data_IF_895090867681
#
_entry.id   IF_895090867681
#
_cell.length_a   1.000
_cell.length_b   1.000
_cell.length_c   1.000
_cell.angle_alpha   90.00
_cell.angle_beta   90.00
_cell.angle_gamma   90.00
#
_symmetry.space_group_name_H-M   'P 1'
#
loop_
_entity.id
_entity.type
_entity.pdbx_description
1 polymer ?
#
# COMPACT_ATOMS: atom_id res chain seq x y z
N UNK A 1 -30.31 -21.13 47.38
CA UNK A 1 -30.23 -19.81 46.45
C UNK A 1 -30.32 -19.98 45.21
N UNK A 2 -31.25 -19.63 44.49
CA UNK A 2 -31.30 -19.41 43.21
C UNK A 2 -30.88 -18.34 42.63
N UNK A 3 -30.19 -18.27 41.97
CA UNK A 3 -29.49 -17.32 41.08
C UNK A 3 -29.97 -17.64 39.46
N UNK A 4 -31.13 -17.07 39.07
CA UNK A 4 -31.58 -16.66 38.02
C UNK A 4 -30.80 -15.59 36.97
N UNK A 5 -29.85 -15.52 35.93
CA UNK A 5 -29.67 -14.09 35.49
C UNK A 5 -29.67 -14.29 33.77
N UNK A 6 -30.48 -13.79 33.29
CA UNK A 6 -31.15 -13.73 32.11
C UNK A 6 -29.67 -13.80 31.46
N UNK A 7 -29.71 -14.79 30.24
CA UNK A 7 -28.95 -14.02 28.94
C UNK A 7 -29.30 -13.27 28.27
N UNK A 8 -29.02 -12.15 27.65
CA UNK A 8 -29.80 -11.36 26.31
C UNK A 8 -30.44 -12.22 25.25
N UNK A 9 -31.18 -12.51 24.60
CA UNK A 9 -31.55 -12.92 22.94
C UNK A 9 -31.22 -11.80 22.49
N UNK A 10 -30.30 -12.01 22.02
CA UNK A 10 -29.81 -11.13 20.61
C UNK A 10 -30.49 -11.63 19.52
N UNK A 11 -31.60 -10.50 19.54
CA UNK A 11 -32.27 -10.92 17.95
C UNK A 11 -31.42 -10.17 17.04
N UNK A 12 -30.70 -11.10 15.85
CA UNK A 12 -30.06 -10.78 15.07
C UNK A 12 -31.41 -10.43 13.88
N UNK A 13 -31.20 -8.84 13.79
CA UNK A 13 -31.98 -8.46 12.33
C UNK A 13 -31.13 -9.14 11.04
N UNK A 14 -31.78 -9.97 10.25
CA UNK A 14 -31.14 -10.79 9.62
C UNK A 14 -31.52 -9.54 7.79
N UNK A 15 -30.58 -8.65 7.80
CA UNK A 15 -29.69 -7.72 6.89
C UNK A 15 -28.55 -7.86 6.51
N UNK A 16 -28.48 -9.21 6.01
CA UNK A 16 -27.25 -10.09 5.20
C UNK A 16 -26.69 -8.88 4.00
N UNK A 17 -26.04 -7.33 4.07
CA UNK A 17 -25.27 -6.84 3.69
C UNK A 17 -24.51 -8.16 2.65
N UNK A 18 -24.81 -8.38 1.54
CA UNK A 18 -23.89 -9.21 0.62
C UNK A 18 -22.89 -8.26 0.22
N UNK A 19 -22.04 -8.36 0.80
CA UNK A 19 -20.79 -7.45 0.81
C UNK A 19 -20.18 -8.10 -0.59
N UNK A 20 -20.49 -7.21 -1.94
CA UNK A 20 -19.95 -7.89 -2.80
C UNK A 20 -17.82 -8.18 -2.30
N UNK A 21 -17.87 -9.35 -3.16
CA UNK A 21 -16.49 -9.93 -3.08
C UNK A 21 -15.28 -9.02 -3.60
N UNK A 22 -14.81 -7.87 -2.76
CA UNK A 22 -13.78 -6.89 -3.79
C UNK A 22 -12.29 -7.74 -3.54
N UNK A 23 -11.73 -6.97 -5.11
CA UNK A 23 -10.59 -7.72 -5.09
C UNK A 23 -9.46 -7.09 -4.26
N UNK A 24 -8.95 -7.79 -3.47
CA UNK A 24 -7.97 -7.76 -2.30
C UNK A 24 -6.74 -8.37 -2.67
N UNK A 25 -5.94 -8.04 -1.46
CA UNK A 25 -4.50 -8.71 -1.93
C UNK A 25 -3.04 -8.14 -2.62
N UNK A 26 -2.96 -7.44 -1.71
CA UNK A 26 -1.60 -6.53 -1.99
C UNK A 26 -0.71 -6.37 -0.72
N UNK A 27 0.91 -6.42 -1.02
CA UNK A 27 2.15 -5.76 0.04
C UNK A 27 2.59 -5.20 -0.88
N UNK A 28 2.69 -3.75 -0.27
CA UNK A 28 3.98 -2.76 -0.62
C UNK A 28 4.43 -2.39 0.56
N UNK A 29 5.98 -2.37 0.16
CA UNK A 29 6.66 -2.58 1.08
C UNK A 29 7.67 -1.25 0.78
N UNK A 30 8.04 -0.29 1.33
CA UNK A 30 9.00 0.67 0.70
C UNK A 30 10.36 1.19 2.28
N UNK A 31 11.45 0.94 1.58
CA UNK A 31 12.51 1.09 2.61
C UNK A 31 13.50 2.60 2.05
N UNK A 32 13.68 3.43 3.02
CA UNK A 32 15.20 4.42 2.75
C UNK A 32 15.78 4.21 3.90
N UNK A 33 17.11 4.21 3.07
CA UNK A 33 18.43 4.07 3.52
C UNK A 33 19.36 4.47 2.96
N UNK A 34 20.24 5.30 3.83
CA UNK A 34 21.43 5.45 2.90
C UNK A 34 21.42 6.33 1.99
N UNK A 35 21.67 6.29 0.53
CA UNK A 35 21.16 6.88 -1.19
C UNK A 35 20.44 6.14 -1.63
N UNK A 36 19.20 5.39 -1.27
CA UNK A 36 18.51 4.76 -1.86
C UNK A 36 17.41 4.77 -1.01
N UNK A 37 16.28 4.92 -2.09
CA UNK A 37 15.32 4.71 -2.37
C UNK A 37 14.78 3.39 -2.69
N UNK A 38 13.42 2.48 -1.83
CA UNK A 38 13.70 1.20 -2.56
C UNK A 38 11.95 0.87 -2.50
N UNK A 39 11.10 0.60 -3.27
CA UNK A 39 9.62 -0.23 -2.93
C UNK A 39 9.17 -0.87 -3.57
N UNK A 40 8.83 -2.03 -3.13
CA UNK A 40 8.30 -3.03 -3.67
C UNK A 40 7.18 -3.79 -3.50
N UNK A 41 6.64 -4.68 -4.11
CA UNK A 41 5.21 -5.54 -4.27
C UNK A 41 4.69 -6.97 -4.48
N UNK A 42 3.87 -7.60 -4.13
CA UNK A 42 3.76 -8.67 -4.54
C UNK A 42 2.85 -8.66 -5.31
N UNK A 43 2.59 -9.65 -6.10
CA UNK A 43 1.76 -9.72 -7.42
C UNK A 43 0.76 -9.98 -7.24
N UNK A 44 0.03 -10.76 -6.19
CA UNK A 44 -1.35 -11.85 -5.86
C UNK A 44 -2.18 -10.43 -5.82
N UNK A 45 -3.40 -11.02 -6.33
CA UNK A 45 -4.38 -10.67 -6.50
C UNK A 45 -5.97 -11.52 -6.28
N UNK A 46 -6.45 -11.66 -5.17
CA UNK A 46 -7.62 -12.40 -4.81
C UNK A 46 -9.04 -11.93 -4.81
N UNK A 47 -9.58 -12.64 -4.72
CA UNK A 47 -10.75 -11.90 -4.88
C UNK A 47 -12.05 -13.24 -3.48
N UNK A 48 -12.12 -12.69 -2.62
CA UNK A 48 -12.66 -13.32 -1.77
C UNK A 48 -11.16 -14.27 -1.39
N UNK A 49 -11.97 -16.09 -1.13
CA UNK A 49 -10.87 -16.82 -0.92
C UNK A 49 -9.79 -17.75 -2.16
N UNK A 50 -10.35 -16.52 -3.50
CA UNK A 50 -9.55 -17.27 -4.66
C UNK A 50 -8.59 -16.02 -5.39
N UNK A 51 -6.84 -16.79 -5.63
CA UNK A 51 -6.29 -16.09 -6.29
C UNK A 51 -6.71 -15.96 -7.78
N UNK A 52 -6.97 -14.80 -8.36
CA UNK A 52 -7.06 -14.63 -9.64
C UNK A 52 -6.40 -13.96 -10.52
N UNK A 53 -4.90 -13.69 -9.80
CA UNK A 53 -3.84 -13.33 -10.27
C UNK A 53 -2.89 -13.23 -9.85
N UNK A 54 -1.52 -13.73 -10.14
CA UNK A 54 -0.25 -13.88 -9.10
C UNK A 54 0.98 -12.93 -9.56
N UNK A 55 0.97 -12.52 -10.25
CA UNK A 55 1.74 -11.27 -11.07
C UNK A 55 1.32 -10.12 -11.83
N UNK A 56 0.43 -9.73 -10.68
CA UNK A 56 0.17 -8.17 -10.82
C UNK A 56 1.42 -7.11 -10.70
N UNK A 57 1.67 -6.18 -11.83
CA UNK A 57 2.50 -5.20 -10.97
C UNK A 57 1.83 -3.91 -10.58
N UNK A 58 2.14 -3.67 -9.16
CA UNK A 58 1.65 -2.98 -8.40
C UNK A 58 2.43 -2.11 -7.86
N UNK A 59 3.87 -2.15 -8.70
CA UNK A 59 4.84 -1.34 -8.68
C UNK A 59 5.35 -0.44 -9.86
N UNK A 60 5.69 0.78 -10.00
CA UNK A 60 5.64 1.84 -10.76
C UNK A 60 6.74 2.65 -11.07
N UNK A 61 7.41 3.34 -11.99
CA UNK A 61 8.07 4.26 -12.14
C UNK A 61 7.26 5.08 -12.75
N UNK A 62 7.23 6.47 -12.82
CA UNK A 62 6.82 7.68 -12.77
C UNK A 62 7.67 8.88 -13.17
N UNK A 63 6.72 10.01 -14.34
CA UNK A 63 8.05 11.04 -14.18
C UNK A 63 8.82 11.09 -14.41
N UNK A 64 9.66 10.57 -15.77
CA UNK A 64 10.95 10.13 -16.04
C UNK A 64 11.78 9.50 -15.65
N UNK A 65 11.28 8.35 -15.06
CA UNK A 65 11.87 7.08 -13.79
C UNK A 65 12.27 7.82 -12.25
N UNK A 66 11.90 9.42 -12.44
CA UNK A 66 12.34 9.89 -11.33
C UNK A 66 11.84 9.34 -10.05
N UNK A 67 10.33 9.17 -9.72
CA UNK A 67 9.68 8.43 -8.73
C UNK A 67 8.84 7.13 -8.54
N UNK A 68 9.21 5.83 -7.87
CA UNK A 68 8.41 5.36 -7.62
C UNK A 68 6.97 5.51 -7.08
N UNK A 69 5.94 4.69 -7.15
CA UNK A 69 4.66 4.56 -6.56
C UNK A 69 4.43 3.16 -6.61
N UNK A 70 3.66 2.76 -5.81
CA UNK A 70 3.27 1.79 -5.48
C UNK A 70 1.99 1.82 -4.63
N UNK A 71 0.52 0.83 -4.84
CA UNK A 71 -0.48 0.54 -4.51
C UNK A 71 -0.91 -0.41 -3.86
N UNK A 72 -2.00 -0.06 -3.13
CA UNK A 72 -2.84 -1.65 -2.76
C UNK A 72 -4.28 -1.36 -1.97
N UNK A 73 -4.75 -2.24 -2.56
CA UNK A 73 -6.69 -2.25 -2.65
C UNK A 73 -6.92 -2.18 -3.68
N UNK A 74 -8.26 -2.37 -4.06
CA UNK A 74 -8.87 -2.11 -5.57
C UNK A 74 -7.81 -2.31 -6.76
N UNK A 75 -7.64 -3.17 -8.11
CA UNK A 75 -6.88 -3.13 -8.71
C UNK A 75 -6.99 -2.06 -9.65
N UNK A 76 -7.98 -1.81 -10.20
CA UNK A 76 -8.76 -0.86 -10.81
C UNK A 76 -8.61 0.90 -10.50
N UNK A 77 -8.61 0.95 -9.20
CA UNK A 77 -8.78 1.89 -8.52
C UNK A 77 -7.38 2.12 -8.07
N UNK A 78 -6.85 1.64 -8.13
CA UNK A 78 -5.08 1.34 -7.32
C UNK A 78 -4.00 1.91 -8.77
N UNK A 79 -4.61 1.44 -10.01
CA UNK A 79 -4.27 2.13 -11.36
C UNK A 79 -4.94 3.85 -11.85
N UNK A 80 -5.92 3.49 -11.68
CA UNK A 80 -6.50 5.20 -11.77
C UNK A 80 -6.21 6.08 -10.85
N UNK A 81 -5.48 6.07 -9.60
CA UNK A 81 -4.97 7.12 -8.62
C UNK A 81 -3.48 6.75 -8.95
N UNK A 82 -2.80 6.04 -9.47
CA UNK A 82 -0.98 6.40 -9.98
C UNK A 82 -1.64 6.93 -11.41
N UNK A 83 -2.62 6.96 -12.10
CA UNK A 83 -2.68 7.90 -13.57
C UNK A 83 -3.00 9.06 -13.24
N UNK A 84 -3.79 9.49 -12.20
CA UNK A 84 -3.94 10.40 -11.52
C UNK A 84 -2.90 11.46 -10.72
N UNK A 85 -2.15 10.63 -10.37
CA UNK A 85 -0.70 11.24 -9.46
C UNK A 85 0.37 11.45 -10.43
N UNK A 86 0.82 10.43 -12.06
CA UNK A 86 1.30 11.10 -12.50
C UNK A 86 1.00 12.50 -13.63
N UNK A 87 -0.42 12.46 -13.46
CA UNK A 87 -0.88 14.30 -14.18
C UNK A 87 -0.27 14.93 -13.04
N UNK A 88 -0.82 15.01 -11.81
CA UNK A 88 -0.30 15.97 -10.77
C UNK A 88 1.07 16.24 -10.96
N UNK A 89 2.27 15.27 -11.16
CA UNK A 89 3.31 15.24 -11.06
C UNK A 89 3.53 15.96 -12.39
N UNK A 90 3.30 15.87 -13.21
CA UNK A 90 3.69 16.70 -14.59
C UNK A 90 3.38 18.16 -14.84
N UNK A 91 1.83 18.42 -13.85
CA UNK A 91 1.49 19.84 -13.91
C UNK A 91 1.98 20.65 -12.80
N UNK A 92 2.90 19.43 -11.85
CA UNK A 92 3.67 20.29 -10.68
C UNK A 92 5.34 19.84 -10.78
N UNK A 93 5.50 20.02 -12.17
CA UNK A 93 7.07 19.48 -12.91
C UNK A 93 7.92 18.81 -11.85
N UNK A 94 7.28 17.61 -11.22
CA UNK A 94 7.71 16.68 -10.05
C UNK A 94 8.22 16.42 -9.27
N UNK A 95 7.89 17.62 -8.75
CA UNK A 95 7.05 18.30 -7.22
C UNK A 95 6.34 16.91 -6.68
N UNK A 96 6.49 16.09 -5.41
CA UNK A 96 6.53 14.97 -5.28
C UNK A 96 5.49 15.32 -4.07
N UNK A 97 6.09 16.18 -3.26
CA UNK A 97 5.29 16.58 -1.85
C UNK A 97 3.53 17.62 -2.83
N UNK A 98 4.32 18.08 -3.45
CA UNK A 98 3.06 19.24 -3.47
C UNK A 98 1.73 18.25 -5.25
N UNK A 99 2.49 17.75 -5.86
CA UNK A 99 1.57 16.67 -6.35
C UNK A 99 0.80 15.57 -5.38
N UNK A 100 1.55 15.20 -4.43
CA UNK A 100 0.42 14.20 -3.60
C UNK A 100 -0.21 14.99 -2.67
N UNK A 101 -0.36 15.90 -2.09
CA UNK A 101 -1.10 17.05 -1.69
C UNK A 101 -2.39 17.57 -2.82
N UNK A 102 -1.65 17.76 -3.87
CA UNK A 102 -3.17 18.12 -4.92
C UNK A 102 -3.79 16.78 -5.44
N UNK A 103 -3.19 15.83 -5.28
CA UNK A 103 -3.80 14.46 -5.37
C UNK A 103 -5.48 13.96 -4.36
N UNK A 104 -4.61 14.49 -3.06
CA UNK A 104 -5.37 14.11 -1.78
C UNK A 104 -6.29 14.91 -1.73
N UNK A 105 -6.40 15.97 -2.27
CA UNK A 105 -7.41 17.31 -2.54
C UNK A 105 -8.51 16.39 -3.15
N UNK A 106 -7.85 16.39 -4.89
CA UNK A 106 -9.00 15.84 -5.48
C UNK A 106 -9.23 14.64 -5.15
N UNK A 107 -8.93 14.00 -4.26
CA UNK A 107 -9.18 12.19 -4.21
C UNK A 107 -10.74 12.93 -3.20
N UNK A 108 -10.63 13.27 -2.07
CA UNK A 108 -11.39 14.25 -1.08
C UNK A 108 -12.56 14.76 -1.74
N UNK A 109 -12.39 15.62 -2.93
CA UNK A 109 -13.45 16.59 -3.66
C UNK A 109 -14.21 15.98 -4.66
N UNK A 110 -13.58 15.36 -5.52
CA UNK A 110 -14.02 14.60 -6.50
C UNK A 110 -15.11 13.52 -6.25
N UNK A 111 -16.20 13.52 -6.49
CA UNK A 111 -16.90 12.02 -6.38
C UNK A 111 -16.69 10.55 -7.10
N UNK A 112 -16.01 10.48 -8.06
CA UNK A 112 -15.56 9.35 -8.35
C UNK A 112 -14.88 8.57 -7.77
N UNK A 113 -13.32 9.58 -7.73
CA UNK A 113 -12.13 9.10 -6.56
C UNK A 113 -12.56 8.79 -5.09
N UNK A 114 -13.71 9.66 -4.34
CA UNK A 114 -14.27 9.50 -3.29
C UNK A 114 -14.33 7.92 -2.84
N UNK A 115 -14.98 7.45 -4.19
CA UNK A 115 -15.74 5.77 -4.06
C UNK A 115 -14.27 4.73 -4.40
N UNK A 116 -12.74 5.25 -4.22
CA UNK A 116 -12.11 4.52 -4.65
C UNK A 116 -11.20 4.23 -3.41
N UNK A 117 -11.55 2.65 -3.31
CA UNK A 117 -10.92 2.13 -2.20
C UNK A 117 -9.30 1.68 -2.02
N UNK A 118 -8.21 2.60 -2.14
CA UNK A 118 -6.48 1.99 -2.54
C UNK A 118 -5.96 3.05 -1.56
N UNK A 119 -4.42 2.69 -1.37
CA UNK A 119 -3.59 3.37 -0.76
C UNK A 119 -2.68 3.51 -1.44
N UNK A 120 -2.17 4.99 -1.68
CA UNK A 120 -0.79 4.93 -2.53
C UNK A 120 0.70 5.28 -1.46
N UNK A 121 1.81 4.26 -2.03
CA UNK A 121 3.16 5.21 -1.57
C UNK A 121 3.75 5.39 -2.60
N UNK A 122 4.49 6.34 -2.31
CA UNK A 122 5.10 7.31 -3.39
C UNK A 122 6.52 8.03 -2.58
N UNK A 123 7.70 7.59 -3.63
CA UNK A 123 8.93 8.37 -3.51
C UNK A 123 9.95 8.59 -4.44
N UNK A 124 10.40 9.42 -3.96
CA UNK A 124 11.46 10.06 -4.93
C UNK A 124 12.96 10.69 -3.87
N UNK A 125 13.68 10.72 -4.76
CA UNK A 125 15.47 10.94 -4.14
C UNK A 125 15.14 11.76 -3.03
N UNK A 126 14.40 12.62 -2.59
CA UNK A 126 14.18 13.51 -1.35
C UNK A 126 13.03 12.74 -0.13
N UNK A 127 11.82 12.69 -0.52
CA UNK A 127 10.75 12.17 -0.27
C UNK A 127 10.34 10.81 -0.50
N UNK A 128 9.84 10.04 1.07
CA UNK A 128 8.59 9.28 0.70
C UNK A 128 7.46 9.54 1.47
N UNK A 129 6.28 9.29 0.80
CA UNK A 129 4.94 9.67 1.28
C UNK A 129 3.62 8.48 1.18
N UNK A 130 3.06 8.07 1.66
CA UNK A 130 1.59 7.28 2.28
C UNK A 130 0.49 8.89 1.74
N UNK A 131 -0.34 8.59 0.50
CA UNK A 131 -1.37 9.33 0.63
C UNK A 131 -2.53 7.87 0.30
N UNK A 132 -3.50 8.81 1.60
CA UNK A 132 -4.78 8.11 1.58
C UNK A 132 -6.26 8.66 0.80
N UNK A 133 -7.28 7.78 0.93
CA UNK A 133 -8.18 8.74 0.21
C UNK A 133 -8.76 9.24 1.30
N UNK A 134 -8.76 9.36 2.24
CA UNK A 134 -9.59 10.49 3.39
C UNK A 134 -8.59 11.66 3.58
N UNK A 135 -7.51 11.67 2.09
CA UNK A 135 -7.09 13.00 1.84
C UNK A 135 -5.81 13.35 3.07
N UNK A 136 -5.36 12.27 3.36
CA UNK A 136 -3.86 11.99 4.36
C UNK A 136 -2.93 12.11 3.88
N UNK A 137 -1.64 13.22 3.56
CA UNK A 137 -0.61 12.91 3.06
C UNK A 137 0.54 12.96 4.05
N UNK A 138 1.31 11.64 4.73
CA UNK A 138 2.07 11.03 5.93
C UNK A 138 3.47 10.86 5.41
N UNK A 139 3.96 11.42 6.05
CA UNK A 139 5.25 10.90 5.60
C UNK A 139 5.96 10.01 6.70
N UNK A 140 6.57 8.92 6.49
CA UNK A 140 7.26 7.95 7.79
C UNK A 140 8.60 8.80 8.55
N UNK A 141 8.08 8.71 9.82
CA UNK A 141 9.58 8.84 10.42
C UNK A 141 10.97 8.45 10.51
N UNK A 142 10.50 6.47 10.28
CA UNK A 142 11.82 5.99 10.20
C UNK A 142 12.09 5.26 9.10
N UNK A 143 11.60 5.87 7.59
CA UNK A 143 11.97 5.88 6.54
C UNK A 143 11.29 4.57 5.62
N UNK A 144 10.38 4.24 6.59
CA UNK A 144 9.45 2.52 6.28
C UNK A 144 8.20 3.32 5.71
N UNK A 145 7.75 2.56 4.99
CA UNK A 145 6.45 2.87 4.83
C UNK A 145 5.84 1.02 4.33
N UNK A 146 4.62 0.79 4.45
CA UNK A 146 4.25 -0.44 3.90
C UNK A 146 2.74 -0.45 3.96
N UNK A 147 2.06 -1.07 3.01
CA UNK A 147 0.40 -0.70 2.85
C UNK A 147 -0.10 -2.25 2.67
N UNK A 148 -1.23 -2.01 2.28
CA UNK A 148 -1.68 -3.77 1.99
C UNK A 148 -2.33 -4.60 3.39
N UNK A 149 -2.83 -5.96 2.87
CA UNK A 149 -2.96 -6.91 3.78
C UNK A 149 -1.94 -7.32 4.30
N UNK A 150 -0.41 -7.96 3.37
CA UNK A 150 0.78 -8.32 4.13
C UNK A 150 2.14 -6.52 5.19
N UNK A 151 1.18 -5.71 4.99
CA UNK A 151 1.78 -4.30 5.25
C UNK A 151 2.47 -4.41 6.01
N UNK A 152 1.54 -4.35 7.36
CA UNK A 152 2.16 -4.55 8.78
C UNK A 152 3.66 -5.95 9.15
N UNK A 153 3.24 -7.10 8.52
CA UNK A 153 4.45 -8.44 8.33
C UNK A 153 5.26 -7.68 7.60
N UNK A 154 5.60 -7.09 6.80
CA UNK A 154 6.24 -6.47 5.97
C UNK A 154 7.44 -5.44 6.76
N UNK A 155 6.54 -4.50 7.22
CA UNK A 155 6.67 -3.31 7.82
C UNK A 155 7.79 -3.84 9.09
N UNK A 156 6.99 -4.30 10.21
CA UNK A 156 7.36 -5.48 11.05
C UNK A 156 9.20 -5.75 10.88
N UNK A 157 9.17 -6.95 9.99
CA UNK A 157 10.34 -7.50 9.18
C UNK A 157 11.13 -6.30 9.19
N UNK A 158 11.10 -5.50 7.87
CA UNK A 158 11.73 -4.13 7.56
C UNK A 158 12.75 -3.46 8.47
N UNK A 159 11.57 -3.28 9.85
CA UNK A 159 11.76 -2.26 10.69
C UNK A 159 13.08 -3.01 11.66
N UNK A 160 12.78 -4.38 12.04
CA UNK A 160 13.62 -4.97 12.57
C UNK A 160 15.02 -5.43 12.02
N UNK A 161 15.00 -5.48 10.71
CA UNK A 161 16.12 -5.57 9.94
C UNK A 161 17.01 -4.34 9.70
N UNK A 162 16.25 -3.18 9.30
CA UNK A 162 17.01 -1.82 9.58
C UNK A 162 17.77 -1.67 10.45
N UNK A 163 16.76 -2.11 12.10
CA UNK A 163 17.56 -1.18 13.16
C UNK A 163 18.70 -2.29 13.56
N UNK A 164 19.11 -3.20 13.36
CA UNK A 164 19.88 -4.67 13.53
C UNK A 164 20.97 -5.30 12.76
N UNK A 165 21.01 -4.45 11.27
CA UNK A 165 21.63 -5.34 10.27
C UNK A 165 22.27 -4.00 9.70
N UNK A 166 23.22 -4.52 8.72
CA UNK A 166 23.56 -2.80 7.62
C UNK A 166 23.60 -3.55 6.33
N UNK A 167 21.96 -4.42 6.12
CA UNK A 167 21.65 -4.84 4.82
C UNK A 167 21.08 -3.53 3.74
N UNK A 168 21.15 -3.76 3.13
CA UNK A 168 20.72 -2.42 1.81
C UNK A 168 19.55 -2.55 2.05
N UNK A 169 18.61 -1.34 1.28
CA UNK A 169 17.35 -0.94 1.09
C UNK A 169 16.67 -2.01 0.64
N UNK A 170 17.13 -2.34 -0.42
CA UNK A 170 16.48 -3.31 -1.05
C UNK A 170 16.83 -4.91 -0.66
N UNK A 171 17.89 -5.39 0.03
CA UNK A 171 17.68 -6.60 0.50
C UNK A 171 16.81 -6.41 1.39
N UNK A 172 16.18 -5.66 2.55
CA UNK A 172 15.66 -5.09 3.11
C UNK A 172 14.22 -5.62 2.93
N UNK A 173 13.96 -4.41 1.37
CA UNK A 173 12.52 -5.05 0.94
C UNK A 173 12.16 -6.34 0.66
N UNK A 174 13.27 -6.90 -0.23
CA UNK A 174 13.40 -8.37 -0.42
C UNK A 174 12.76 -9.21 0.81
N UNK A 175 13.58 -9.22 1.75
CA UNK A 175 13.46 -9.95 3.36
C UNK A 175 11.93 -9.86 3.69
N UNK A 176 11.72 -8.53 3.71
CA UNK A 176 10.31 -7.86 4.43
C UNK A 176 9.40 -8.31 3.51
N UNK A 177 8.84 -8.60 2.64
CA UNK A 177 8.30 -9.37 1.37
C UNK A 177 8.02 -10.79 1.74
N UNK A 178 9.17 -11.41 1.53
CA UNK A 178 9.48 -12.82 1.93
C UNK A 178 8.71 -13.23 2.94
N UNK A 179 8.86 -12.24 3.90
CA UNK A 179 7.97 -12.80 5.49
C UNK A 179 6.61 -12.54 5.11
N UNK A 180 6.26 -11.04 4.68
CA UNK A 180 4.65 -11.39 4.37
C UNK A 180 4.45 -11.79 3.55
N UNK A 181 4.80 -12.60 2.53
CA UNK A 181 4.30 -13.64 1.98
C UNK A 181 4.11 -14.90 2.52
N UNK A 182 5.05 -15.49 3.49
CA UNK A 182 5.28 -16.66 4.40
C UNK A 182 4.09 -16.61 5.35
N UNK A 183 3.53 -15.27 5.84
CA UNK A 183 2.67 -15.07 6.64
C UNK A 183 0.90 -14.71 6.24
N UNK A 184 1.00 -14.14 5.43
CA UNK A 184 -0.40 -13.59 4.82
C UNK A 184 -0.70 -14.32 3.53
N UNK A 185 -1.90 -14.95 3.61
CA UNK A 185 -2.52 -15.80 2.51
C UNK A 185 -2.67 -14.58 1.35
N UNK A 186 -3.16 -13.31 1.25
CA UNK A 186 -3.09 -12.68 0.42
C UNK A 186 -1.66 -11.50 -0.25
N UNK A 187 -0.71 -12.29 -0.14
CA UNK A 187 0.54 -12.14 -0.19
C UNK A 187 1.37 -13.10 -1.04
N UNK A 188 2.15 -13.46 -1.72
CA UNK A 188 2.70 -13.73 -2.44
C UNK A 188 4.02 -13.67 -2.90
N UNK A 189 4.68 -14.69 -3.31
CA UNK A 189 6.10 -14.57 -3.37
C UNK A 189 7.23 -14.07 -4.92
N UNK A 190 5.89 -13.67 -5.70
CA UNK A 190 6.25 -13.16 -6.75
C UNK A 190 6.32 -11.92 -6.70
N UNK A 191 7.15 -10.77 -7.33
CA UNK A 191 7.74 -9.47 -6.43
C UNK A 191 8.11 -8.81 -8.11
N UNK A 192 7.81 -7.50 -7.68
CA UNK A 192 8.11 -6.47 -8.45
C UNK A 192 8.77 -5.23 -7.35
N UNK A 193 10.36 -5.32 -8.03
CA UNK A 193 10.95 -4.31 -6.90
C UNK A 193 12.06 -2.55 -7.93
N UNK A 194 11.35 -1.53 -7.05
CA UNK A 194 11.84 -0.60 -7.83
C UNK A 194 13.14 0.25 -6.84
N UNK A 195 14.32 0.73 -7.52
CA UNK A 195 15.08 1.45 -6.69
C UNK A 195 15.33 2.91 -7.45
N UNK A 196 15.37 3.93 -6.56
CA UNK A 196 15.93 4.88 -6.98
C UNK A 196 17.31 5.41 -6.18
N UNK A 197 18.81 5.22 -6.76
CA UNK A 197 19.68 5.64 -5.95
C UNK A 197 20.37 7.51 -6.29
N UNK A 198 20.75 8.06 -5.35
CA UNK A 198 20.70 9.77 -5.62
C UNK A 198 22.06 9.84 -4.56
#
# INVERSE_FOLDING_TARGET
MKCTRCAPTYRGNLGEVIKLDQFEGTTILSVRRGNAVVIGGDGQVTMGDTVMKANARKVRRLYKDSVIAGFAGGTADGFTLVERFEGQLEKHQGNLVLAAVELAKDWRTDRALRRLEALLVVADKANSLIITGNGDVVEPNDGIMAIGSGGQYAKSAALALLRNTDLSARDIVEQGLSIAGDICIYTNQERTIEEITF
#
